data_IF_365892787780
#
_entry.id   IF_365892787780
#
_cell.length_a   1.000
_cell.length_b   1.000
_cell.length_c   1.000
_cell.angle_alpha   90.00
_cell.angle_beta   90.00
_cell.angle_gamma   90.00
#
_symmetry.space_group_name_H-M   'P 1'
#
loop_
_entity.id
_entity.type
_entity.pdbx_description
1 polymer ?
#
# COMPACT_ATOMS: atom_id res chain seq x y z
N UNK A 1 -8.41 3.26 -27.06
CA UNK A 1 -7.75 2.68 -26.10
C UNK A 1 -7.22 1.85 -25.33
N UNK A 2 -8.46 0.95 -24.39
CA UNK A 2 -8.09 -0.28 -23.70
C UNK A 2 -8.18 -1.55 -24.68
N UNK A 3 -8.55 -1.30 -25.73
CA UNK A 3 -8.21 -2.83 -26.51
C UNK A 3 -6.49 -2.52 -27.64
N UNK A 4 -6.52 -1.39 -27.84
CA UNK A 4 -5.21 -1.48 -28.31
C UNK A 4 -4.04 -1.11 -27.05
N UNK A 5 -4.18 -0.77 -25.87
CA UNK A 5 -3.26 -1.04 -24.74
C UNK A 5 -3.40 -2.68 -24.41
N UNK A 6 -4.47 -3.52 -24.60
CA UNK A 6 -4.42 -4.93 -24.68
C UNK A 6 -3.74 -5.83 -25.82
N UNK A 7 -3.86 -5.11 -26.98
CA UNK A 7 -2.88 -5.60 -27.85
C UNK A 7 -1.63 -5.28 -28.01
N UNK A 8 -1.06 -4.73 -27.60
CA UNK A 8 0.23 -4.24 -27.30
C UNK A 8 1.15 -4.87 -26.70
N UNK A 9 2.28 -5.01 -27.28
CA UNK A 9 3.21 -6.23 -26.89
C UNK A 9 4.37 -5.61 -26.65
N UNK A 10 4.58 -4.69 -25.82
CA UNK A 10 5.36 -3.91 -25.16
C UNK A 10 4.98 -3.96 -23.13
N UNK A 11 5.91 -4.32 -22.58
CA UNK A 11 5.83 -4.78 -21.29
C UNK A 11 5.97 -3.82 -20.44
N UNK A 12 7.02 -2.52 -21.19
CA UNK A 12 7.50 -1.58 -20.41
C UNK A 12 6.51 -0.63 -19.52
N UNK A 13 7.01 -0.17 -18.31
CA UNK A 13 5.77 0.81 -17.93
C UNK A 13 5.47 2.11 -18.88
N UNK A 14 6.68 2.79 -19.25
CA UNK A 14 6.31 3.45 -20.46
C UNK A 14 5.19 3.41 -20.85
N UNK A 15 4.48 2.23 -21.64
CA UNK A 15 3.51 2.25 -22.58
C UNK A 15 2.24 3.31 -21.79
N UNK A 16 2.12 2.92 -20.38
CA UNK A 16 1.16 3.56 -19.67
C UNK A 16 1.02 5.13 -20.37
N UNK A 17 2.13 6.05 -20.63
CA UNK A 17 2.39 7.04 -21.09
C UNK A 17 1.45 7.49 -22.52
N UNK A 18 1.38 6.27 -22.89
CA UNK A 18 0.73 6.18 -24.05
C UNK A 18 -0.55 6.09 -23.99
N UNK A 19 -1.37 5.72 -22.90
CA UNK A 19 -2.84 5.72 -22.46
C UNK A 19 -3.27 6.30 -21.39
N UNK A 20 -3.39 7.32 -21.46
CA UNK A 20 -3.65 8.29 -19.88
C UNK A 20 -5.34 7.68 -19.64
N UNK A 21 -6.05 7.24 -20.07
CA UNK A 21 -7.29 6.80 -19.25
C UNK A 21 -6.73 5.36 -18.91
N UNK A 22 -5.87 4.64 -19.31
CA UNK A 22 -5.35 3.06 -18.90
C UNK A 22 -4.84 3.60 -17.32
N UNK A 23 -4.05 4.39 -17.70
CA UNK A 23 -2.93 5.21 -16.86
C UNK A 23 -3.81 5.17 -15.51
N UNK A 24 -4.67 5.96 -15.76
CA UNK A 24 -5.62 6.84 -14.84
C UNK A 24 -6.08 5.54 -14.02
N UNK A 25 -6.80 4.29 -14.97
CA UNK A 25 -7.02 3.16 -14.21
C UNK A 25 -6.46 2.39 -13.38
N UNK A 26 -5.17 2.49 -14.29
CA UNK A 26 -4.25 1.35 -12.98
C UNK A 26 -3.86 2.27 -11.86
N UNK A 27 -3.60 3.58 -11.69
CA UNK A 27 -3.18 4.02 -10.54
C UNK A 27 -4.70 4.16 -9.85
N UNK A 28 -5.37 4.31 -9.83
CA UNK A 28 -6.97 3.74 -9.14
C UNK A 28 -7.23 2.62 -8.59
N UNK A 29 -7.26 1.36 -9.21
CA UNK A 29 -7.31 0.02 -8.66
C UNK A 29 -5.85 -0.64 -8.51
N UNK A 30 -5.11 -0.62 -9.87
CA UNK A 30 -3.56 -1.73 -9.44
C UNK A 30 -2.65 -1.35 -8.34
N UNK A 31 -2.81 -0.16 -8.02
CA UNK A 31 -2.10 0.55 -7.02
C UNK A 31 -2.36 0.27 -5.57
N UNK A 32 -3.69 0.17 -5.35
CA UNK A 32 -4.10 -1.22 -4.47
C UNK A 32 -3.86 -2.35 -4.00
N UNK A 33 -3.43 -2.95 -5.42
CA UNK A 33 -2.91 -4.34 -4.90
C UNK A 33 -1.32 -4.54 -4.86
N UNK A 34 -1.09 -3.79 -3.75
CA UNK A 34 -0.46 -4.76 -2.65
C UNK A 34 -1.37 -4.81 -1.81
N UNK A 35 -2.29 -4.18 -1.12
CA UNK A 35 -3.03 -4.04 0.41
C UNK A 35 -2.33 -4.76 1.26
N UNK A 36 -1.15 -6.12 1.09
CA UNK A 36 -1.13 -6.76 2.15
C UNK A 36 0.09 -6.21 2.95
N UNK A 37 0.93 -5.08 2.10
CA UNK A 37 2.09 -4.77 3.19
C UNK A 37 1.93 -3.83 3.83
N UNK A 38 0.90 -2.55 3.64
CA UNK A 38 0.47 -2.32 5.10
C UNK A 38 -0.29 -2.79 6.23
N UNK A 39 -1.09 -3.97 5.72
CA UNK A 39 -1.94 -4.33 6.79
C UNK A 39 -0.54 -5.39 7.58
N UNK A 40 0.83 -6.01 7.09
CA UNK A 40 1.66 -6.82 7.25
C UNK A 40 2.37 -5.78 7.99
N UNK A 41 2.99 -4.26 7.96
CA UNK A 41 3.36 -3.58 8.42
C UNK A 41 2.62 -3.55 9.94
N UNK A 42 1.50 -3.18 9.59
CA UNK A 42 0.38 -2.77 10.93
C UNK A 42 0.31 -4.07 11.75
N UNK A 43 0.50 -5.40 11.22
CA UNK A 43 0.71 -6.40 11.99
C UNK A 43 2.01 -6.44 12.74
N UNK A 44 2.86 -6.37 12.00
CA UNK A 44 4.89 -6.46 12.76
C UNK A 44 4.85 -5.39 13.76
N UNK A 45 4.92 -4.23 13.27
CA UNK A 45 4.60 -3.04 14.34
C UNK A 45 3.78 -3.25 15.26
N UNK A 46 2.55 -3.28 15.59
CA UNK A 46 1.47 -3.70 16.87
C UNK A 46 2.05 -5.05 17.38
N UNK A 47 2.93 -5.82 16.81
CA UNK A 47 3.80 -6.84 17.99
C UNK A 47 4.92 -6.72 18.80
N UNK A 48 5.71 -5.48 17.55
CA UNK A 48 6.48 -4.92 18.45
C UNK A 48 6.34 -3.79 19.50
N UNK A 49 4.76 -3.13 19.43
CA UNK A 49 4.45 -2.45 20.24
C UNK A 49 3.93 -2.96 21.34
N UNK A 50 2.60 -4.55 20.95
CA UNK A 50 2.08 -5.46 21.99
C UNK A 50 3.32 -6.47 22.77
N UNK A 51 4.30 -6.03 23.40
CA UNK A 51 5.22 -6.49 24.10
C UNK A 51 4.64 -6.87 25.57
N UNK A 52 5.08 -8.26 26.16
CA UNK A 52 4.46 -8.35 27.44
C UNK A 52 5.28 -7.49 28.20
N UNK A 53 6.17 -6.69 27.87
CA UNK A 53 6.58 -5.67 28.85
C UNK A 53 6.04 -4.80 28.74
N UNK A 54 5.25 -4.33 28.02
CA UNK A 54 4.30 -2.99 27.31
C UNK A 54 3.09 -3.05 27.36
N UNK A 55 2.41 -4.31 27.70
CA UNK A 55 0.92 -4.94 28.11
C UNK A 55 -0.04 -3.68 28.98
N UNK A 56 0.70 -2.92 29.24
CA UNK A 56 -0.15 -1.86 30.40
C UNK A 56 -0.59 -0.60 28.65
N UNK A 57 -0.53 -0.60 27.81
CA UNK A 57 -0.82 0.62 26.79
C UNK A 57 -2.38 0.73 26.76
N UNK A 58 -2.78 1.99 27.07
CA UNK A 58 -4.28 2.34 26.36
C UNK A 58 -4.05 2.68 25.01
N UNK A 59 -5.44 1.97 24.43
CA UNK A 59 -5.78 2.08 22.71
C UNK A 59 -5.48 3.55 21.91
N UNK A 60 -5.16 4.38 22.78
CA UNK A 60 -4.91 5.76 22.02
C UNK A 60 -3.59 5.77 21.83
N UNK A 61 -2.82 5.31 23.18
CA UNK A 61 -1.48 5.43 22.97
C UNK A 61 -1.06 4.33 21.98
N UNK A 62 -1.40 3.31 21.87
CA UNK A 62 -0.94 1.85 21.13
C UNK A 62 -0.91 2.70 19.47
N UNK A 63 -2.14 3.28 19.20
CA UNK A 63 -2.59 3.95 18.08
C UNK A 63 -1.60 5.29 17.98
N UNK A 64 -1.35 6.02 18.88
CA UNK A 64 -0.43 7.29 18.69
C UNK A 64 0.96 7.04 18.18
N UNK A 65 1.49 5.47 18.80
CA UNK A 65 2.61 5.14 18.51
C UNK A 65 2.89 4.10 17.28
N UNK A 66 1.43 3.40 17.01
CA UNK A 66 1.98 2.78 15.33
C UNK A 66 1.77 3.94 14.02
N UNK A 67 0.88 5.34 14.33
CA UNK A 67 1.25 6.12 13.36
C UNK A 67 2.23 7.26 13.77
N UNK A 68 2.88 6.99 14.43
CA UNK A 68 4.78 7.49 14.75
C UNK A 68 5.42 7.42 13.88
N UNK A 69 5.37 5.48 14.13
CA UNK A 69 6.20 4.60 13.30
C UNK A 69 6.24 4.71 11.77
N UNK A 70 5.24 4.88 11.51
CA UNK A 70 4.99 4.87 9.84
C UNK A 70 5.02 6.40 9.25
N UNK A 71 6.06 6.71 10.18
CA UNK A 71 6.03 8.68 9.28
C UNK A 71 7.81 8.69 9.37
N UNK A 72 8.82 7.75 9.71
CA UNK A 72 10.19 7.41 9.28
C UNK A 72 10.09 6.73 8.58
#
# INVERSE_FOLDING_TARGET
EVLSYLEDKSKELDILNLYPHVKQIFFKYDTSLPLSAPVECLFICGQQILIPRRNRLLDEMFKKLLFEKNKD
#
